data_IF_602177364272
#
_entry.id   IF_602177364272
#
_cell.length_a   1.000
_cell.length_b   1.000
_cell.length_c   1.000
_cell.angle_alpha   90.00
_cell.angle_beta   90.00
_cell.angle_gamma   90.00
#
_symmetry.space_group_name_H-M   'P 1'
#
loop_
_entity.id
_entity.type
_entity.pdbx_description
1 polymer ?
#
# COMPACT_ATOMS: atom_id res chain seq x y z
N UNK A 1 -7.44 -14.03 -14.42
CA UNK A 1 -7.94 -14.25 -13.10
C UNK A 1 -8.66 -13.20 -13.03
N UNK A 2 -8.29 -11.46 -13.16
CA UNK A 2 -9.05 -10.17 -12.83
C UNK A 2 -10.16 -10.11 -13.67
N UNK A 3 -9.51 -10.34 -14.91
CA UNK A 3 -11.04 -9.81 -16.34
C UNK A 3 -12.31 -11.25 -16.36
N UNK A 4 -11.52 -12.29 -16.04
CA UNK A 4 -13.02 -13.70 -15.78
C UNK A 4 -13.76 -12.99 -14.62
N UNK A 5 -12.93 -12.30 -13.89
CA UNK A 5 -13.93 -12.13 -12.40
C UNK A 5 -14.93 -10.70 -12.41
N UNK A 6 -14.37 -9.98 -13.22
CA UNK A 6 -15.17 -8.66 -14.07
C UNK A 6 -16.05 -9.38 -14.73
N UNK A 7 -15.87 -10.06 -15.59
CA UNK A 7 -16.76 -11.10 -16.43
C UNK A 7 -17.84 -11.20 -16.03
N UNK A 8 -17.65 -12.00 -14.72
CA UNK A 8 -18.95 -13.13 -14.23
C UNK A 8 -19.35 -12.04 -13.15
N UNK A 9 -18.85 -11.43 -12.43
CA UNK A 9 -19.48 -10.58 -11.30
C UNK A 9 -20.38 -9.12 -12.18
N UNK A 10 -19.84 -9.00 -13.51
CA UNK A 10 -20.17 -7.47 -13.86
C UNK A 10 -19.72 -6.34 -13.11
N UNK A 11 -18.80 -6.56 -12.52
CA UNK A 11 -18.53 -5.54 -11.26
C UNK A 11 -16.29 -5.06 -11.64
N UNK A 12 -16.65 -4.12 -10.93
CA UNK A 12 -14.70 -4.15 -10.63
C UNK A 12 -14.08 -4.89 -9.79
N UNK A 13 -13.05 -5.62 -9.83
CA UNK A 13 -12.56 -6.91 -9.10
C UNK A 13 -11.65 -6.42 -8.11
N UNK A 14 -12.54 -5.42 -7.20
CA UNK A 14 -12.04 -4.69 -5.80
C UNK A 14 -13.15 -4.35 -5.00
N UNK A 15 -14.15 -5.24 -4.87
CA UNK A 15 -15.23 -4.94 -4.08
C UNK A 15 -15.24 -5.52 -2.70
N UNK A 16 -14.47 -6.95 -2.71
CA UNK A 16 -13.85 -7.47 -1.35
C UNK A 16 -12.79 -6.98 -1.02
N UNK A 17 -12.23 -7.75 0.56
CA UNK A 17 -10.79 -7.40 1.17
C UNK A 17 -9.92 -8.51 0.08
N UNK A 18 -10.69 -9.65 -0.35
CA UNK A 18 -9.99 -10.93 -1.27
C UNK A 18 -9.56 -10.04 -2.58
N UNK A 19 -10.90 -9.44 -3.21
CA UNK A 19 -10.51 -8.83 -4.25
C UNK A 19 -9.56 -7.47 -4.49
N UNK A 20 -9.45 -6.95 -3.62
CA UNK A 20 -8.35 -5.90 -3.18
C UNK A 20 -6.94 -5.97 -2.95
N UNK A 21 -6.90 -7.26 -2.12
CA UNK A 21 -5.28 -7.66 -2.14
C UNK A 21 -4.85 -8.06 -3.68
N UNK A 22 -5.88 -8.67 -4.23
CA UNK A 22 -5.17 -9.45 -5.52
C UNK A 22 -5.04 -8.42 -6.83
N UNK A 23 -6.06 -7.49 -6.50
CA UNK A 23 -5.85 -6.03 -7.34
C UNK A 23 -4.39 -5.22 -7.11
N UNK A 24 -4.00 -5.12 -5.93
CA UNK A 24 -3.15 -4.67 -5.29
C UNK A 24 -1.74 -5.54 -5.52
N UNK A 25 -1.82 -6.43 -5.51
CA UNK A 25 -0.63 -7.59 -5.93
C UNK A 25 -0.25 -7.82 -7.08
N UNK A 26 -1.62 -7.45 -8.30
CA UNK A 26 -1.66 -6.98 -9.69
C UNK A 26 -1.06 -5.64 -9.97
N UNK A 27 -1.01 -4.69 -9.51
CA UNK A 27 -0.32 -3.47 -9.26
C UNK A 27 0.52 -3.13 -8.77
N UNK A 28 1.50 -4.27 -7.60
CA UNK A 28 2.82 -4.22 -7.60
C UNK A 28 3.57 -4.23 -8.52
N UNK A 29 3.23 -5.85 -9.22
CA UNK A 29 3.77 -6.51 -10.32
C UNK A 29 4.28 -6.11 -11.52
N UNK A 30 2.42 -5.01 -11.41
CA UNK A 30 2.79 -4.33 -13.21
C UNK A 30 3.85 -3.27 -12.86
N UNK A 31 3.71 -2.25 -11.54
CA UNK A 31 4.82 -1.13 -11.59
C UNK A 31 6.31 -1.89 -11.61
N UNK A 32 6.27 -3.08 -11.14
CA UNK A 32 7.97 -3.88 -11.05
C UNK A 32 8.31 -3.50 -11.67
N UNK A 33 7.33 -4.43 -12.76
CA UNK A 33 7.80 -4.75 -14.23
C UNK A 33 7.96 -3.10 -15.09
N UNK A 34 7.46 -2.25 -15.00
CA UNK A 34 7.45 -0.87 -15.36
C UNK A 34 8.72 0.11 -15.03
N UNK A 35 9.30 -0.54 -13.24
CA UNK A 35 10.72 0.06 -13.19
C UNK A 35 11.75 -0.86 -13.63
N UNK A 36 11.54 -2.07 -14.26
CA UNK A 36 12.39 -3.03 -14.57
C UNK A 36 12.54 -2.80 -15.43
N UNK A 37 12.17 -1.77 -16.38
CA UNK A 37 12.26 -2.03 -18.25
C UNK A 37 12.90 -0.68 -18.11
N UNK A 38 12.68 0.28 -17.21
CA UNK A 38 13.52 1.42 -17.00
C UNK A 38 14.96 1.11 -16.56
N UNK A 39 15.02 0.48 -15.15
CA UNK A 39 16.39 0.03 -14.71
C UNK A 39 17.19 -0.93 -15.56
N UNK A 40 16.39 -1.99 -15.64
CA UNK A 40 16.93 -2.95 -16.12
C UNK A 40 18.13 -4.13 -15.38
N UNK A 41 18.07 -3.93 -13.83
CA UNK A 41 18.87 -4.87 -13.05
C UNK A 41 18.53 -5.62 -12.18
N UNK A 42 17.52 -6.27 -12.79
CA UNK A 42 16.91 -7.50 -12.20
C UNK A 42 16.01 -7.40 -10.82
N UNK A 43 16.41 -6.13 -10.07
CA UNK A 43 16.05 -6.15 -9.32
C UNK A 43 14.23 -5.60 -8.41
N UNK A 44 13.80 -4.97 -9.85
CA UNK A 44 12.49 -4.73 -9.89
C UNK A 44 11.65 -5.97 -9.73
N UNK A 45 12.22 -7.11 -10.75
CA UNK A 45 11.32 -8.18 -11.05
C UNK A 45 11.43 -9.04 -9.66
N UNK A 46 12.64 -8.39 -9.11
CA UNK A 46 12.83 -10.18 -7.61
C UNK A 46 11.32 -8.73 -6.69
N UNK A 47 11.76 -7.89 -6.76
CA UNK A 47 10.08 -6.80 -5.37
C UNK A 47 8.89 -7.62 -6.16
N UNK A 48 8.78 -7.57 -7.72
CA UNK A 48 7.50 -7.64 -8.10
C UNK A 48 6.88 -8.72 -7.74
N UNK A 49 7.89 -9.88 -8.13
CA UNK A 49 8.08 -11.49 -7.84
C UNK A 49 7.19 -11.88 -6.33
N UNK A 50 8.36 -11.02 -5.44
CA UNK A 50 8.15 -11.49 -3.95
C UNK A 50 6.57 -11.06 -3.41
N UNK A 51 6.73 -9.60 -3.88
CA UNK A 51 5.09 -8.87 -3.08
C UNK A 51 4.27 -9.65 -3.92
N UNK A 52 4.06 -9.78 -5.32
CA UNK A 52 2.99 -10.52 -5.88
C UNK A 52 2.71 -12.03 -5.14
N UNK A 53 3.40 -12.75 -5.35
CA UNK A 53 3.61 -14.03 -4.07
C UNK A 53 2.79 -13.72 -2.57
N UNK A 54 3.35 -12.99 -2.42
CA UNK A 54 2.94 -12.55 -0.51
C UNK A 54 1.68 -12.31 -0.40
N UNK A 55 1.49 -11.14 -1.52
CA UNK A 55 0.09 -10.98 -1.75
C UNK A 55 -1.28 -11.45 -1.75
N UNK A 56 -0.73 -12.14 -2.85
CA UNK A 56 -1.52 -13.57 -2.89
C UNK A 56 -2.01 -14.25 -2.12
N UNK A 57 -0.47 -15.15 -1.42
CA UNK A 57 -1.36 -15.73 -0.49
C UNK A 57 -1.63 -15.15 0.51
N UNK A 58 -1.47 -14.01 0.95
CA UNK A 58 -2.55 -13.32 1.94
C UNK A 58 -3.79 -13.38 1.51
N UNK A 59 -3.88 -13.15 0.51
CA UNK A 59 -5.20 -13.25 -0.72
C UNK A 59 -5.92 -14.09 -0.05
N UNK A 60 -5.88 -15.43 0.31
CA UNK A 60 -6.51 -16.84 0.34
C UNK A 60 -6.47 -17.02 1.83
N UNK A 61 -6.21 -16.16 2.69
CA UNK A 61 -6.58 -15.69 3.91
C UNK A 61 -7.85 -15.17 4.00
N UNK A 62 -8.43 -14.49 3.13
CA UNK A 62 -9.58 -13.41 3.36
C UNK A 62 -10.88 -14.28 1.90
N UNK A 63 -10.29 -15.31 1.53
CA UNK A 63 -11.69 -16.41 1.13
C UNK A 63 -12.09 -17.11 1.83
N UNK A 64 -13.41 -16.24 1.93
CA UNK A 64 -14.30 -17.41 3.10
C UNK A 64 -14.89 -18.53 2.93
N UNK A 65 -13.96 -18.88 3.52
CA UNK A 65 -15.04 -20.62 3.04
C UNK A 65 -14.95 -21.55 1.66
N UNK A 66 -14.08 -20.91 0.57
CA UNK A 66 -14.19 -21.03 -0.65
C UNK A 66 -14.88 -19.58 -1.75
N UNK A 67 -15.92 -19.58 -0.85
CA UNK A 67 -16.90 -18.50 -1.57
C UNK A 67 -16.06 -17.38 -2.05
N UNK A 68 -15.99 -16.36 -2.82
CA UNK A 68 -15.18 -15.45 -3.25
C UNK A 68 -15.74 -14.81 -4.13
N UNK A 69 -17.38 -14.75 -4.27
CA UNK A 69 -18.30 -14.30 -5.40
C UNK A 69 -19.51 -13.30 -4.26
N UNK A 70 -19.38 -13.45 -3.19
CA UNK A 70 -20.56 -12.94 -2.36
C UNK A 70 -20.86 -11.62 -2.70
N UNK A 71 -22.24 -11.23 -2.33
CA UNK A 71 -23.06 -10.77 -2.73
C UNK A 71 -22.68 -9.01 -1.67
N UNK A 72 -22.63 -7.85 -2.74
CA UNK A 72 -22.23 -6.71 -2.07
C UNK A 72 -23.38 -5.96 -1.23
N UNK A 73 -22.90 -5.49 -0.07
CA UNK A 73 -24.28 -4.14 0.15
C UNK A 73 -24.64 -3.38 -0.35
N UNK A 74 -25.83 -3.09 -0.61
CA UNK A 74 -26.60 -2.06 -1.87
C UNK A 74 -25.49 -0.95 -2.09
N UNK A 75 -25.32 -0.31 -0.57
CA UNK A 75 -24.71 1.19 -0.68
C UNK A 75 -23.36 1.48 -1.36
N UNK A 76 -22.53 0.17 -1.72
CA UNK A 76 -21.68 -0.68 -1.90
C UNK A 76 -21.65 -1.11 -3.38
N UNK A 77 -22.36 -1.07 -4.07
CA UNK A 77 -23.09 -1.94 -5.04
C UNK A 77 -23.00 -0.76 -6.43
N UNK A 78 -21.87 -0.28 -6.51
CA UNK A 78 -21.45 0.84 -7.60
C UNK A 78 -20.41 1.00 -8.32
N UNK A 79 -20.83 0.33 -9.79
CA UNK A 79 -19.71 0.17 -10.47
C UNK A 79 -18.81 1.56 -10.99
N UNK A 80 -19.74 2.64 -11.34
CA UNK A 80 -19.05 3.41 -10.98
C UNK A 80 -18.12 3.71 -10.01
N UNK A 81 -18.01 4.02 -8.65
CA UNK A 81 -17.52 4.06 -7.48
C UNK A 81 -16.64 3.27 -7.87
N UNK A 82 -16.58 1.63 -7.64
CA UNK A 82 -15.73 0.61 -7.48
C UNK A 82 -14.70 1.01 -8.41
N UNK A 83 -15.08 1.58 -9.93
CA UNK A 83 -13.75 1.80 -10.93
C UNK A 83 -13.05 3.00 -10.89
N UNK A 84 -13.93 4.17 -9.90
CA UNK A 84 -13.07 5.18 -9.97
C UNK A 84 -12.55 5.41 -8.93
N UNK A 85 -13.17 5.57 -7.59
CA UNK A 85 -12.48 5.60 -5.91
C UNK A 85 -11.45 4.41 -5.89
N UNK A 86 -12.02 3.51 -5.57
CA UNK A 86 -12.30 1.38 -4.89
C UNK A 86 -10.39 1.67 -5.89
N UNK A 87 -10.80 1.69 -7.02
CA UNK A 87 -9.06 0.87 -7.88
C UNK A 87 -8.36 2.23 -8.01
N UNK A 88 -8.43 3.81 -7.51
CA UNK A 88 -7.67 4.46 -7.51
C UNK A 88 -6.92 4.68 -6.21
N UNK A 89 -7.75 3.87 -4.90
CA UNK A 89 -6.98 4.32 -3.78
C UNK A 89 -6.08 2.85 -3.37
N UNK A 90 -6.58 1.79 -3.80
CA UNK A 90 -6.18 0.61 -4.39
C UNK A 90 -4.79 0.48 -4.75
N UNK A 91 -4.61 1.25 -6.09
CA UNK A 91 -3.60 1.71 -6.46
C UNK A 91 -2.44 2.95 -5.95
N UNK A 92 -2.70 3.42 -4.89
CA UNK A 92 -2.28 4.40 -4.00
C UNK A 92 -1.76 3.40 -2.96
N UNK A 93 -2.55 2.16 -2.87
CA UNK A 93 -1.99 1.24 -1.46
C UNK A 93 -0.60 0.39 -2.26
N UNK A 94 -0.69 -0.42 -2.93
CA UNK A 94 0.09 -1.08 -4.41
C UNK A 94 1.26 0.03 -4.74
N UNK A 95 1.11 0.98 -5.07
CA UNK A 95 2.49 2.19 -4.68
C UNK A 95 3.07 2.55 -3.87
N UNK A 96 2.65 2.46 -2.39
CA UNK A 96 3.53 2.67 -1.30
C UNK A 96 3.77 1.73 -1.13
N UNK A 97 3.27 0.38 -1.29
CA UNK A 97 4.02 -0.88 -0.97
C UNK A 97 5.77 -0.96 -2.06
N UNK A 98 5.32 -0.59 -3.09
CA UNK A 98 6.63 -0.69 -3.94
C UNK A 98 7.59 0.40 -3.29
N UNK A 99 6.72 1.42 -2.95
CA UNK A 99 7.73 2.53 -2.32
C UNK A 99 8.71 2.24 -1.51
N UNK A 100 7.87 1.15 -0.37
CA UNK A 100 8.40 1.02 0.92
C UNK A 100 9.67 -0.28 0.42
N UNK A 101 9.16 -1.35 -0.35
CA UNK A 101 10.21 -2.35 -0.79
C UNK A 101 11.72 -1.99 -1.52
N UNK A 102 11.52 -0.82 -2.30
CA UNK A 102 12.14 0.00 -2.89
C UNK A 102 13.22 1.07 -1.79
N UNK A 103 12.35 1.20 -0.49
CA UNK A 103 13.13 1.72 0.70
C UNK A 103 13.90 1.05 1.31
N UNK A 104 13.48 -0.57 1.38
CA UNK A 104 14.20 -1.53 2.00
C UNK A 104 15.15 -2.15 1.84
N UNK A 105 15.38 -2.23 -0.02
CA UNK A 105 16.35 -2.69 -1.17
C UNK A 105 17.68 -1.04 -0.72
N UNK A 106 17.04 -0.09 -0.32
CA UNK A 106 17.70 1.29 -0.29
C UNK A 106 18.83 0.81 1.03
N UNK A 107 18.06 0.74 2.00
CA UNK A 107 18.59 0.42 3.14
C UNK A 107 19.72 -0.58 3.00
N UNK A 108 19.40 -2.28 2.84
CA UNK A 108 20.27 -3.35 2.73
C UNK A 108 21.40 -2.77 1.96
N UNK A 109 20.78 -2.51 0.59
CA UNK A 109 22.21 -1.97 -0.20
C UNK A 109 23.33 -0.75 0.44
N UNK A 110 22.80 0.10 1.35
CA UNK A 110 23.73 1.42 2.38
C UNK A 110 24.47 0.31 3.50
N UNK A 111 23.64 -0.34 4.03
CA UNK A 111 24.30 -1.37 5.06
C UNK A 111 25.72 -1.86 4.65
N UNK A 112 25.69 -2.84 3.14
CA UNK A 112 26.78 -3.04 2.65
C UNK A 112 27.60 -2.83 2.33
N UNK A 113 27.98 -1.28 2.19
CA UNK A 113 28.39 -0.65 1.15
C UNK A 113 28.81 -0.29 -0.52
N UNK A 114 27.27 -0.41 -1.03
CA UNK A 114 26.91 0.05 -2.38
C UNK A 114 27.27 1.03 -2.67
N UNK A 115 27.60 1.30 -4.17
CA UNK A 115 28.27 2.40 -5.10
C UNK A 115 27.46 3.45 -4.77
N UNK A 116 28.10 4.85 -4.74
CA UNK A 116 27.65 5.68 -4.21
C UNK A 116 25.98 6.17 -5.73
N UNK A 117 26.31 5.66 -6.81
CA UNK A 117 25.64 6.16 -7.72
C UNK A 117 24.39 5.10 -7.88
N UNK A 118 24.93 3.29 -7.28
CA UNK A 118 23.91 2.90 -7.17
C UNK A 118 22.55 3.70 -5.92
N UNK A 119 22.74 4.57 -5.16
CA UNK A 119 21.86 4.20 -3.69
C UNK A 119 21.78 5.60 -4.65
N UNK A 120 22.26 6.32 -5.30
CA UNK A 120 21.37 7.65 -5.78
C UNK A 120 20.20 7.49 -7.14
N UNK A 121 20.49 5.99 -7.29
CA UNK A 121 19.33 5.83 -8.56
C UNK A 121 18.12 5.18 -8.13
N UNK A 122 18.53 4.00 -6.91
CA UNK A 122 17.55 3.93 -5.96
C UNK A 122 16.94 4.92 -5.36
N UNK A 123 17.50 6.34 -4.89
CA UNK A 123 17.06 7.33 -4.18
C UNK A 123 16.11 7.80 -4.93
N UNK A 124 15.77 8.23 -6.38
CA UNK A 124 15.33 8.81 -7.40
C UNK A 124 14.07 7.79 -7.66
N UNK A 125 13.91 6.41 -7.50
CA UNK A 125 13.01 5.88 -7.30
C UNK A 125 12.29 5.68 -6.25
N UNK A 126 12.58 5.41 -5.43
CA UNK A 126 11.89 6.12 -4.19
C UNK A 126 11.13 7.56 -3.75
N UNK A 127 11.81 8.58 -4.19
CA UNK A 127 11.11 9.37 -4.72
C UNK A 127 10.08 9.63 -6.01
N UNK A 128 10.23 9.18 -7.15
CA UNK A 128 9.41 8.94 -8.06
C UNK A 128 7.58 8.20 -7.51
N UNK A 129 7.91 7.08 -6.99
CA UNK A 129 7.38 6.17 -6.22
C UNK A 129 6.48 6.43 -5.31
N UNK A 130 7.21 7.52 -4.82
CA UNK A 130 6.38 8.52 -3.08
C UNK A 130 5.41 9.37 -4.07
N UNK A 131 6.04 9.90 -4.80
CA UNK A 131 4.74 10.66 -5.80
C UNK A 131 4.04 10.49 -6.23
N UNK A 132 3.89 9.04 -7.09
CA UNK A 132 2.74 8.43 -7.77
C UNK A 132 1.58 8.31 -6.18
N UNK A 133 2.41 7.42 -5.19
CA UNK A 133 1.54 7.31 -4.30
C UNK A 133 0.86 8.42 -3.84
N UNK A 134 1.74 9.28 -3.29
CA UNK A 134 0.52 10.36 -2.87
C UNK A 134 -0.18 10.72 -3.49
N UNK A 135 -0.37 10.80 -5.57
CA UNK A 135 -1.11 11.71 -6.07
C UNK A 135 -2.54 10.10 -6.06
N UNK A 136 -1.95 9.08 -5.69
CA UNK A 136 -3.22 7.69 -5.96
C UNK A 136 -4.53 8.04 -4.32
N UNK A 137 -3.22 8.12 -3.00
CA UNK A 137 -3.62 7.89 -2.15
C UNK A 137 -4.89 9.23 -1.94
N UNK A 138 -4.32 10.56 -2.08
CA UNK A 138 -4.65 11.66 -1.89
C UNK A 138 -5.90 11.95 -2.54
N UNK A 139 -5.95 11.51 -3.92
CA UNK A 139 -6.96 11.39 -5.34
C UNK A 139 -7.92 10.32 -5.10
N UNK A 140 -7.85 9.57 -4.50
CA UNK A 140 -8.80 8.03 -3.94
C UNK A 140 -8.98 8.29 -2.68
N UNK A 141 -8.79 9.18 -1.76
CA UNK A 141 -9.21 9.55 -0.65
C UNK A 141 -10.53 10.49 -0.93
N UNK A 142 -9.70 11.87 -1.78
CA UNK A 142 -11.00 12.75 -2.11
C UNK A 142 -12.30 12.23 -2.94
N UNK A 143 -12.00 11.33 -3.72
CA UNK A 143 -13.06 10.27 -4.31
C UNK A 143 -14.14 9.91 -3.28
N UNK A 144 -13.70 9.16 -2.53
CA UNK A 144 -13.86 8.36 -1.48
C UNK A 144 -14.79 9.09 -0.97
N UNK A 145 -14.30 10.61 -0.44
CA UNK A 145 -15.22 11.75 0.69
C UNK A 145 -16.51 11.90 -0.45
N UNK A 146 -16.65 11.79 -1.63
CA UNK A 146 -17.59 12.33 -2.83
C UNK A 146 -18.71 11.06 -2.88
N UNK A 147 -17.85 10.13 -2.81
CA UNK A 147 -18.70 8.86 -2.94
C UNK A 147 -19.74 8.77 -1.49
N UNK A 148 -18.86 9.10 -0.43
CA UNK A 148 -19.68 9.05 0.92
C UNK A 148 -20.68 10.31 1.27
N UNK A 149 -20.08 11.35 0.76
CA UNK A 149 -21.61 12.41 0.15
C UNK A 149 -22.73 11.94 -0.41
N UNK A 150 -22.57 11.43 -1.95
CA UNK A 150 -23.88 10.89 -2.27
C UNK A 150 -24.60 9.62 -1.74
N UNK A 151 -23.86 8.83 -0.78
CA UNK A 151 -23.99 7.36 -0.17
C UNK A 151 -24.81 7.48 1.26
N UNK A 152 -24.36 8.68 2.43
CA UNK A 152 -24.39 8.68 3.57
C UNK A 152 -24.65 10.10 3.79
N UNK A 153 -24.63 10.87 2.74
CA UNK A 153 -25.01 12.74 2.87
C UNK A 153 -24.15 13.24 4.02
N UNK A 154 -22.82 12.63 3.50
CA UNK A 154 -21.74 13.22 4.17
C UNK A 154 -20.36 13.32 3.59
N UNK A 155 -19.59 14.30 3.66
CA UNK A 155 -18.47 14.21 2.78
C UNK A 155 -17.02 13.70 3.34
N UNK A 156 -17.31 13.80 4.64
CA UNK A 156 -16.23 12.91 5.98
C UNK A 156 -16.93 12.65 7.16
N UNK A 157 -16.59 11.99 7.26
CA UNK A 157 -17.08 11.46 8.95
C UNK A 157 -16.40 10.43 9.84
N UNK A 158 -15.27 10.97 9.74
CA UNK A 158 -14.34 10.66 10.57
C UNK A 158 -14.00 8.89 10.96
N UNK A 159 -14.32 8.22 10.18
CA UNK A 159 -15.09 7.02 9.84
C UNK A 159 -13.40 6.17 9.53
N UNK A 160 -12.97 4.83 10.49
CA UNK A 160 -11.48 4.20 10.46
C UNK A 160 -11.07 3.95 9.27
N UNK A 161 -11.82 4.06 8.61
CA UNK A 161 -11.00 4.12 6.87
C UNK A 161 -10.65 4.75 6.01
N UNK A 162 -11.88 6.40 6.80
CA UNK A 162 -11.20 7.37 6.09
C UNK A 162 -10.01 8.28 6.50
N UNK A 163 -9.89 8.06 8.20
CA UNK A 163 -8.78 7.96 8.64
C UNK A 163 -7.39 7.17 8.59
N UNK A 164 -7.67 6.24 7.93
CA UNK A 164 -6.56 5.30 7.67
C UNK A 164 -6.01 6.00 6.02
N UNK A 165 -7.01 6.71 5.39
CA UNK A 165 -6.78 7.00 3.98
C UNK A 165 -5.66 8.28 4.57
N UNK A 166 -6.18 9.10 4.99
CA UNK A 166 -5.76 10.14 5.12
C UNK A 166 -4.23 10.25 6.37
N UNK A 167 -4.07 9.50 7.00
CA UNK A 167 -2.83 8.59 7.80
C UNK A 167 -2.13 8.66 6.47
N UNK A 168 -2.24 7.55 5.79
CA UNK A 168 -1.02 7.18 4.36
C UNK A 168 -0.86 9.09 3.82
N UNK A 169 -1.89 9.49 3.61
CA UNK A 169 -1.49 11.08 2.60
C UNK A 169 -1.00 11.64 3.09
N UNK A 170 -0.85 11.91 4.80
CA UNK A 170 -0.52 12.62 5.65
C UNK A 170 1.26 11.97 5.79
N UNK A 171 1.37 11.02 6.06
CA UNK A 171 2.64 10.38 6.22
C UNK A 171 3.77 10.23 4.83
N UNK A 172 3.22 10.14 3.98
CA UNK A 172 3.67 10.42 2.51
C UNK A 172 4.49 12.18 2.53
N UNK A 173 3.16 12.93 2.62
CA UNK A 173 3.78 14.41 2.87
C UNK A 173 4.41 14.74 3.67
N UNK A 174 4.45 14.16 4.95
CA UNK A 174 5.80 14.29 5.80
C UNK A 174 6.99 13.93 4.90
N UNK A 175 6.77 13.20 4.45
CA UNK A 175 8.44 12.52 4.52
C UNK A 175 8.94 13.40 3.14
N UNK A 176 7.99 13.88 2.22
CA UNK A 176 8.13 14.91 1.04
C UNK A 176 8.54 16.00 1.55
N UNK A 177 7.91 16.57 2.35
CA UNK A 177 8.88 17.71 2.87
C UNK A 177 9.56 18.18 4.18
N UNK A 178 9.96 16.72 4.75
CA UNK A 178 11.03 16.40 5.73
C UNK A 178 12.31 16.23 4.24
N UNK A 179 12.60 15.67 3.44
CA UNK A 179 12.95 15.86 2.11
C UNK A 179 13.77 17.01 1.97
N UNK A 180 12.35 17.74 1.16
CA UNK A 180 12.39 18.81 0.77
C UNK A 180 13.22 20.00 1.78
N UNK A 181 13.30 20.05 2.89
CA UNK A 181 13.58 20.96 3.87
C UNK A 181 15.00 20.68 4.46
N UNK A 182 15.64 19.09 3.90
CA UNK A 182 17.03 18.58 4.11
C UNK A 182 16.85 18.34 5.41
N UNK A 183 16.35 17.80 6.37
CA UNK A 183 16.35 17.04 7.31
C UNK A 183 16.11 15.90 7.81
N UNK A 184 16.04 15.28 6.40
CA UNK A 184 16.13 13.43 6.38
C UNK A 184 17.16 13.51 4.87
N UNK A 185 18.30 12.98 5.09
CA UNK A 185 19.04 12.25 4.02
C UNK A 185 18.43 10.91 3.52
N UNK A 186 19.21 10.29 2.97
CA UNK A 186 19.04 8.96 1.89
C UNK A 186 18.42 7.76 3.15
N UNK A 187 19.05 7.37 3.68
CA UNK A 187 18.78 6.37 4.60
C UNK A 187 17.56 6.73 5.56
N UNK A 188 17.18 7.82 5.95
CA UNK A 188 16.15 8.54 6.95
C UNK A 188 14.96 8.23 5.98
N UNK A 189 15.21 8.74 5.00
CA UNK A 189 14.04 8.87 3.78
C UNK A 189 13.38 7.57 4.00
N UNK A 190 14.40 6.37 3.27
CA UNK A 190 14.45 4.69 3.12
C UNK A 190 13.46 4.64 4.57
N UNK A 191 14.23 5.22 5.36
CA UNK A 191 13.08 4.24 6.95
C UNK A 191 12.01 4.54 7.37
N UNK A 192 11.60 5.98 6.45
CA UNK A 192 9.93 6.67 6.32
C UNK A 192 9.23 6.27 5.27
N UNK A 193 10.02 5.40 4.34
CA UNK A 193 9.24 4.74 3.37
C UNK A 193 8.95 3.25 4.09
N UNK A 194 9.79 2.75 4.46
CA UNK A 194 9.73 1.33 5.51
C UNK A 194 8.25 1.66 6.19
N UNK A 195 8.52 2.61 6.77
CA UNK A 195 7.32 2.87 7.95
C UNK A 195 6.10 3.14 7.36
N UNK A 196 6.50 3.38 6.20
CA UNK A 196 4.92 3.89 5.05
C UNK A 196 3.96 2.51 4.80
N UNK A 197 5.02 1.48 5.01
CA UNK A 197 4.03 0.16 4.98
C UNK A 197 2.64 -0.40 6.36
N UNK A 198 3.64 0.33 7.08
CA UNK A 198 2.61 0.41 8.71
C UNK A 198 1.20 0.83 8.33
N UNK A 199 1.68 2.19 8.24
CA UNK A 199 0.50 3.15 7.45
C UNK A 199 -0.63 2.30 6.71
N UNK A 200 0.07 2.00 5.65
CA UNK A 200 -0.91 1.27 4.53
C UNK A 200 -1.76 -0.32 5.31
N UNK A 201 -0.79 -0.69 6.11
CA UNK A 201 -1.39 -2.12 6.75
C UNK A 201 -2.42 -1.80 7.58
N UNK A 202 -2.12 -0.71 8.53
CA UNK A 202 -3.08 -0.34 9.64
C UNK A 202 -4.19 -0.06 9.05
N UNK A 203 -4.55 0.95 7.69
CA UNK A 203 -5.53 1.30 7.16
C UNK A 203 -6.30 0.83 6.52
N UNK A 204 -5.62 -0.36 5.23
CA UNK A 204 -6.21 -1.84 5.29
C UNK A 204 -7.08 -2.82 6.05
N UNK A 205 -6.23 -3.12 6.48
CA UNK A 205 -6.11 -4.25 7.35
C UNK A 205 -6.68 -4.23 8.95
N UNK A 206 -5.93 -2.77 9.64
CA UNK A 206 -6.04 -2.77 10.51
C UNK A 206 -7.09 -1.83 11.40
N UNK A 207 -7.72 -0.88 10.57
CA UNK A 207 -9.42 -0.53 10.88
C UNK A 207 -10.18 -1.70 10.99
N UNK A 208 -10.29 -3.21 10.61
CA UNK A 208 -11.24 -3.37 10.37
C UNK A 208 -11.46 -4.04 11.60
N UNK A 209 -9.93 -4.41 12.83
CA UNK A 209 -10.15 -4.48 13.91
C UNK A 209 -11.20 -4.39 14.97
N UNK A 210 -11.25 -2.82 14.33
CA UNK A 210 -12.16 -2.10 15.58
C UNK A 210 -13.59 -2.30 15.18
N UNK A 211 -14.19 -3.00 13.87
CA UNK A 211 -15.62 -3.95 14.00
C UNK A 211 -16.00 -2.33 14.00
N UNK A 212 -16.10 -0.51 14.17
CA UNK A 212 -16.70 -0.04 13.49
C UNK A 212 -16.62 0.77 12.99
N UNK A 213 -17.72 1.58 11.99
CA UNK A 213 -17.64 2.61 10.78
C UNK A 213 -18.23 1.81 9.81
N UNK A 214 -19.06 2.60 8.64
CA UNK A 214 -19.38 2.23 7.40
C UNK A 214 -18.81 1.17 6.48
N UNK A 215 -17.62 1.20 6.73
CA UNK A 215 -16.59 0.94 6.01
C UNK A 215 -16.25 -1.33 6.49
N UNK A 216 -16.73 -1.21 7.07
CA UNK A 216 -16.62 -2.65 7.90
C UNK A 216 -17.25 -3.63 6.99
N UNK A 217 -15.27 -4.91 6.94
CA UNK A 217 -15.27 -6.62 5.96
C UNK A 217 -15.67 -7.17 6.71
N UNK A 218 -16.09 -7.08 8.35
CA UNK A 218 -15.64 -8.33 9.06
C UNK A 218 -14.73 -8.51 10.13
N UNK A 219 -14.83 -9.04 10.67
CA UNK A 219 -13.82 -9.77 11.62
C UNK A 219 -13.33 -10.83 10.71
N UNK A 220 -11.65 -10.65 11.05
CA UNK A 220 -11.17 -12.19 10.57
C UNK A 220 -10.06 -12.20 11.22
N UNK A 221 -10.08 -13.84 12.41
CA UNK A 221 -9.32 -14.96 13.00
C UNK A 221 -7.95 -14.17 12.37
N UNK A 222 -7.14 -13.99 13.81
CA UNK A 222 -5.98 -14.15 13.49
C UNK A 222 -5.07 -12.58 12.78
N UNK A 223 -5.83 -11.99 12.40
CA UNK A 223 -5.75 -10.90 11.53
C UNK A 223 -4.66 -9.86 12.60
N UNK A 224 -5.26 -10.00 13.65
CA UNK A 224 -4.43 -8.82 14.68
C UNK A 224 -3.11 -8.88 14.97
N UNK A 225 -3.04 -10.52 15.20
CA UNK A 225 -1.39 -11.12 15.48
C UNK A 225 -0.68 -11.06 13.89
N UNK A 226 -1.31 -11.53 12.96
CA UNK A 226 -0.67 -11.33 11.97
C UNK A 226 -0.01 -9.85 11.68
N UNK A 227 -1.18 -8.47 11.53
CA UNK A 227 -0.65 -7.06 11.68
C UNK A 227 0.16 -6.76 12.31
N UNK A 228 0.28 -7.19 13.73
CA UNK A 228 1.28 -7.08 14.98
C UNK A 228 2.49 -7.52 14.83
N UNK A 229 2.80 -8.72 14.40
CA UNK A 229 3.94 -9.16 13.32
C UNK A 229 4.66 -8.67 12.61
N UNK A 230 3.91 -8.49 11.24
CA UNK A 230 4.40 -7.56 10.03
C UNK A 230 4.46 -6.36 11.05
N UNK A 231 4.05 -5.34 11.55
CA UNK A 231 4.53 -3.92 12.38
C UNK A 231 5.94 -4.28 13.02
N UNK A 232 6.03 -5.14 13.82
CA UNK A 232 7.40 -5.43 14.46
C UNK A 232 8.27 -5.94 13.82
N UNK A 233 7.58 -6.65 12.76
CA UNK A 233 9.15 -6.55 11.30
C UNK A 233 9.50 -5.65 10.95
N UNK A 234 8.44 -4.51 9.85
CA UNK A 234 9.14 -3.48 9.38
C UNK A 234 9.65 -2.28 10.68
N UNK A 235 9.50 -1.85 12.23
CA UNK A 235 10.13 -1.81 12.90
C UNK A 235 11.96 -2.17 13.34
N UNK A 236 11.75 -3.66 13.28
CA UNK A 236 12.93 -4.11 13.42
C UNK A 236 13.92 -3.76 12.40
N UNK A 237 13.69 -3.95 11.19
CA UNK A 237 14.14 -4.12 9.96
C UNK A 237 14.49 -2.86 9.70
N UNK A 238 13.79 -1.77 9.73
CA UNK A 238 13.66 -0.39 9.12
C UNK A 238 14.46 0.50 9.96
N UNK A 239 14.53 0.20 11.46
CA UNK A 239 15.42 1.02 12.42
C UNK A 239 16.72 0.35 12.95
N UNK A 240 16.70 -1.02 13.01
CA UNK A 240 18.24 -1.89 12.59
C UNK A 240 18.96 -1.35 12.09
N UNK A 241 18.53 -1.51 10.31
CA UNK A 241 19.66 -1.38 9.29
C UNK A 241 19.61 0.35 9.08
N UNK A 242 18.93 1.24 9.61
CA UNK A 242 19.03 2.97 10.05
C UNK A 242 20.33 3.04 10.63
N UNK A 243 20.19 2.75 11.69
CA UNK A 243 21.12 2.50 12.86
C UNK A 243 22.15 1.77 12.56
N UNK A 244 22.76 0.56 12.42
CA UNK A 244 23.42 -0.11 11.20
C UNK A 244 24.31 1.15 10.47
N UNK A 245 23.58 1.97 9.34
CA UNK A 245 24.40 2.69 8.77
C UNK A 245 24.74 3.98 9.57
N UNK A 246 23.84 4.46 10.55
CA UNK A 246 24.37 5.58 11.25
C UNK A 246 25.79 5.86 12.19
N UNK A 247 25.76 4.17 12.52
CA UNK A 247 26.60 3.83 13.40
C UNK A 247 27.96 3.22 12.58
N UNK A 248 28.04 3.04 11.38
CA UNK A 248 29.02 2.56 10.84
C UNK A 248 30.10 4.14 9.99
N UNK A 249 29.31 4.81 10.17
CA UNK A 249 29.71 6.55 9.75
C UNK A 249 30.31 7.20 10.50
#
# INVERSE_FOLDING_TARGET
GLIIRMTILNRPPVSTLYESVIFVAFIAVLLAIILEIIRRDNFSLLIGALSGIILHYISFGYASDGDTFGVLVAVLNSNFWLATHVTTITTGYGTTIIASLVGHLYLLKAAWNSNKEELKSIFNIMLGTTFIALFFTMFGTILGGIWGDQSWGRFWGWDPKENGALLIVMWLLMMLHLKIAGWVKGPGYALGLVLANITVALAWFGVNLLSVGLHNYGFTEGAALNLLIFIIFELLFGIGFYLKIKFKN
#
